data_IF_132783088986
#
_entry.id   IF_132783088986
#
_cell.length_a   1.000
_cell.length_b   1.000
_cell.length_c   1.000
_cell.angle_alpha   90.00
_cell.angle_beta   90.00
_cell.angle_gamma   90.00
#
_symmetry.space_group_name_H-M   'P 1'
#
loop_
_entity.id
_entity.type
_entity.pdbx_description
1 polymer ?
#
# COMPACT_ATOMS: atom_id res chain seq x y z
N UNK A 1 -41.41 -13.31 -8.82
CA UNK A 1 -40.23 -13.38 -8.22
C UNK A 1 -39.65 -12.17 -7.20
N UNK A 2 -40.37 -12.55 -6.42
CA UNK A 2 -41.00 -11.72 -5.25
C UNK A 2 -40.29 -11.92 -3.89
N UNK A 3 -40.05 -13.21 -3.08
CA UNK A 3 -39.96 -13.85 -2.29
C UNK A 3 -38.17 -13.54 -1.67
N UNK A 4 -37.31 -13.46 -2.93
CA UNK A 4 -35.98 -13.48 -2.37
C UNK A 4 -35.70 -11.61 -1.90
N UNK A 5 -36.37 -11.01 -2.77
CA UNK A 5 -36.47 -9.01 -2.19
C UNK A 5 -36.74 -9.13 -0.70
N UNK A 6 -37.85 -9.86 -0.08
CA UNK A 6 -38.71 -9.78 0.45
C UNK A 6 -37.63 -10.28 2.08
N UNK A 7 -36.96 -11.33 1.57
CA UNK A 7 -36.16 -11.67 2.84
C UNK A 7 -35.22 -11.32 2.68
N UNK A 8 -34.19 -10.14 1.68
CA UNK A 8 -33.72 -9.34 1.59
C UNK A 8 -33.75 -7.88 3.20
N UNK A 9 -35.21 -7.45 2.95
CA UNK A 9 -35.53 -6.57 3.74
C UNK A 9 -35.78 -7.31 4.88
N UNK A 10 -36.33 -8.46 5.10
CA UNK A 10 -36.61 -8.55 6.22
C UNK A 10 -35.06 -9.03 7.17
N UNK A 11 -34.19 -9.45 6.44
CA UNK A 11 -32.46 -9.74 7.07
C UNK A 11 -31.96 -7.71 7.02
N UNK A 12 -32.72 -7.29 6.59
CA UNK A 12 -32.21 -5.96 6.89
C UNK A 12 -32.95 -4.94 8.21
N UNK A 13 -33.90 -5.44 8.04
CA UNK A 13 -34.80 -4.84 9.16
C UNK A 13 -34.29 -5.47 10.53
N UNK A 14 -34.21 -7.06 10.98
CA UNK A 14 -33.81 -7.56 12.00
C UNK A 14 -32.35 -6.88 12.33
N UNK A 15 -31.55 -7.07 11.24
CA UNK A 15 -30.07 -6.45 11.57
C UNK A 15 -30.26 -5.18 11.95
N UNK A 16 -31.61 -4.30 11.78
CA UNK A 16 -31.55 -3.21 12.11
C UNK A 16 -32.19 -2.59 13.53
N UNK A 17 -32.68 -3.86 13.76
CA UNK A 17 -33.51 -3.94 15.26
C UNK A 17 -32.29 -4.31 16.46
N UNK A 18 -31.47 -5.59 16.02
CA UNK A 18 -30.49 -5.88 16.55
C UNK A 18 -29.57 -5.08 16.98
N UNK A 19 -29.04 -3.84 15.67
CA UNK A 19 -27.87 -2.46 16.33
C UNK A 19 -28.78 -1.39 17.06
N UNK A 20 -29.78 -1.32 17.31
CA UNK A 20 -31.08 -0.94 17.58
C UNK A 20 -30.67 -1.26 19.64
N UNK A 21 -30.93 -2.26 19.53
CA UNK A 21 -30.85 -2.85 20.86
C UNK A 21 -29.83 -3.06 21.44
N UNK A 22 -28.47 -3.05 20.74
CA UNK A 22 -27.11 -3.03 20.87
C UNK A 22 -26.93 -1.95 21.93
N UNK A 23 -26.32 -1.87 23.53
CA UNK A 23 -26.05 -0.66 23.92
C UNK A 23 -24.27 -1.19 24.12
N UNK A 24 -23.44 -0.41 23.79
CA UNK A 24 -22.27 -1.16 24.31
C UNK A 24 -21.74 -0.36 25.40
N UNK A 25 -21.16 -1.18 26.04
CA UNK A 25 -20.41 -0.34 26.99
C UNK A 25 -19.96 1.19 27.57
N UNK A 26 -19.90 1.90 27.78
CA UNK A 26 -19.02 2.94 27.20
C UNK A 26 -18.06 3.05 28.55
N UNK A 27 -18.25 2.86 29.77
CA UNK A 27 -17.37 2.35 30.79
C UNK A 27 -16.57 1.68 30.11
N UNK A 28 -16.52 0.56 29.78
CA UNK A 28 -15.48 -0.49 29.16
C UNK A 28 -14.37 0.20 28.05
N UNK A 29 -15.54 0.97 26.84
CA UNK A 29 -14.96 1.49 25.76
C UNK A 29 -13.95 2.95 26.33
N UNK A 30 -14.19 3.82 27.14
CA UNK A 30 -13.57 4.12 28.12
C UNK A 30 -12.15 4.18 28.50
N UNK A 31 -12.40 3.34 29.56
CA UNK A 31 -11.27 2.73 30.09
C UNK A 31 -10.23 1.99 28.89
N UNK A 32 -10.79 1.39 28.11
CA UNK A 32 -9.90 0.97 26.97
C UNK A 32 -8.97 1.95 26.62
N UNK A 33 -9.73 3.38 26.22
CA UNK A 33 -8.79 4.52 25.62
C UNK A 33 -7.92 5.03 26.98
N UNK A 34 -8.45 5.00 27.56
CA UNK A 34 -7.90 5.60 28.92
C UNK A 34 -6.68 4.79 29.03
N UNK A 35 -6.37 3.70 28.92
CA UNK A 35 -5.57 2.67 29.54
C UNK A 35 -4.47 2.81 27.98
N UNK A 36 -5.06 3.41 26.62
CA UNK A 36 -4.17 3.13 25.47
C UNK A 36 -3.37 4.92 25.76
N UNK A 37 -4.32 5.54 25.96
CA UNK A 37 -3.43 7.21 26.16
C UNK A 37 -2.63 6.95 27.80
N UNK A 38 -2.82 6.71 28.68
CA UNK A 38 -1.80 6.43 29.99
C UNK A 38 -0.27 5.22 28.95
N UNK A 39 -0.35 4.84 28.62
CA UNK A 39 0.50 3.85 28.18
C UNK A 39 1.66 4.73 26.81
N UNK A 40 0.78 5.52 26.20
CA UNK A 40 1.53 6.56 25.91
C UNK A 40 2.25 8.03 26.25
N UNK A 41 1.40 8.11 27.51
CA UNK A 41 2.66 9.10 28.51
C UNK A 41 3.18 8.11 29.63
N UNK A 42 3.34 7.28 29.89
CA UNK A 42 4.29 6.64 30.65
C UNK A 42 5.48 5.73 29.95
N UNK A 43 5.22 6.05 28.44
CA UNK A 43 6.56 5.86 27.32
C UNK A 43 7.79 7.07 27.57
N UNK A 44 7.37 7.98 28.41
CA UNK A 44 8.21 9.19 28.87
C UNK A 44 9.43 8.48 29.65
N UNK A 45 10.54 8.79 29.28
CA UNK A 45 11.54 8.43 29.99
C UNK A 45 11.68 7.97 31.44
N UNK A 46 11.57 6.16 31.79
CA UNK A 46 12.44 6.31 32.52
C UNK A 46 13.49 6.47 33.34
N UNK A 47 13.64 7.51 34.63
CA UNK A 47 14.47 7.74 35.19
C UNK A 47 14.66 6.91 36.38
N UNK A 48 15.25 5.75 35.15
CA UNK A 48 16.16 4.75 36.45
C UNK A 48 17.60 5.76 36.92
N UNK A 49 17.71 6.39 37.64
CA UNK A 49 18.44 6.70 38.69
C UNK A 49 19.68 5.70 38.97
N UNK A 50 20.46 5.40 38.02
CA UNK A 50 21.78 4.29 38.26
C UNK A 50 22.97 5.19 38.64
N UNK A 51 23.51 5.18 39.86
CA UNK A 51 24.66 5.91 40.05
C UNK A 51 26.29 5.58 38.76
N UNK A 52 26.71 6.68 38.50
CA UNK A 52 27.83 6.85 37.47
C UNK A 52 28.66 5.59 37.77
N UNK A 53 29.36 4.58 37.08
CA UNK A 53 30.04 3.56 37.50
C UNK A 53 31.00 4.30 36.01
N UNK A 54 32.42 4.34 36.20
CA UNK A 54 33.53 4.50 35.26
C UNK A 54 33.36 3.36 33.79
N UNK A 55 33.31 4.22 32.76
CA UNK A 55 33.20 3.75 31.49
C UNK A 55 34.48 2.71 31.37
N UNK A 56 34.99 1.62 31.63
CA UNK A 56 36.30 0.64 31.05
C UNK A 56 35.80 -0.80 31.42
N UNK A 57 35.18 -1.25 31.98
CA UNK A 57 34.80 -2.46 32.28
C UNK A 57 33.55 -3.25 31.52
N UNK A 58 33.61 -3.31 30.61
CA UNK A 58 32.46 -3.44 29.49
C UNK A 58 32.97 -3.88 27.79
N UNK A 59 33.73 -4.54 27.80
CA UNK A 59 34.64 -5.19 26.33
C UNK A 59 34.92 -6.81 27.04
N UNK A 60 34.58 -7.43 28.27
CA UNK A 60 34.76 -8.78 28.66
C UNK A 60 33.71 -9.45 28.94
N UNK A 61 32.40 -9.53 28.61
CA UNK A 61 31.56 -10.09 29.58
C UNK A 61 30.01 -10.41 29.11
N UNK A 62 30.39 -11.18 27.75
CA UNK A 62 29.16 -12.10 27.11
C UNK A 62 29.46 -13.28 26.62
N UNK A 63 30.63 -14.06 26.74
CA UNK A 63 30.87 -15.28 26.28
C UNK A 63 31.39 -16.44 27.61
N UNK A 64 30.30 -16.66 28.71
CA UNK A 64 30.38 -17.91 29.40
C UNK A 64 29.46 -17.70 30.11
N UNK A 65 27.91 -17.95 29.97
CA UNK A 65 26.83 -18.85 30.95
C UNK A 65 25.44 -19.64 30.23
N UNK A 66 26.10 -20.74 29.67
CA UNK A 66 24.79 -22.44 29.83
C UNK A 66 23.93 -21.83 29.39
N UNK A 67 24.18 -22.75 27.77
CA UNK A 67 24.20 -24.15 27.78
C UNK A 67 24.48 -25.10 28.47
N UNK A 68 23.19 -24.92 29.32
CA UNK A 68 23.24 -25.44 31.03
C UNK A 68 21.97 -25.92 31.33
N UNK A 69 20.84 -25.98 30.35
CA UNK A 69 19.22 -26.58 29.90
C UNK A 69 18.74 -27.69 29.33
N UNK A 70 19.66 -27.96 28.71
CA UNK A 70 19.79 -29.59 27.52
C UNK A 70 20.28 -30.42 28.37
N UNK A 71 20.23 -30.53 29.64
CA UNK A 71 21.25 -31.77 29.78
C UNK A 71 20.40 -32.85 30.77
N UNK A 72 19.23 -32.55 31.34
CA UNK A 72 18.40 -33.39 32.29
C UNK A 72 17.12 -33.99 31.97
N UNK A 73 16.99 -33.29 30.41
CA UNK A 73 15.17 -33.88 30.24
C UNK A 73 15.56 -35.32 29.36
N UNK A 74 16.48 -35.95 29.35
CA UNK A 74 16.65 -36.87 28.34
C UNK A 74 17.22 -38.60 29.00
N UNK A 75 16.21 -38.83 30.10
CA UNK A 75 16.51 -40.23 29.77
C UNK A 75 15.23 -40.76 30.99
N UNK A 76 14.27 -41.00 30.63
CA UNK A 76 13.24 -41.79 30.91
C UNK A 76 12.41 -42.46 29.72
N UNK A 77 12.66 -43.66 28.81
CA UNK A 77 11.66 -43.89 28.05
C UNK A 77 11.10 -45.63 28.71
N UNK A 78 9.94 -45.60 28.30
CA UNK A 78 9.24 -46.61 28.25
C UNK A 78 8.47 -47.41 30.00
N UNK A 79 7.68 -46.68 30.20
CA UNK A 79 6.64 -47.43 30.89
C UNK A 79 5.08 -47.13 31.02
N UNK A 80 4.38 -46.65 30.05
CA UNK A 80 2.72 -46.84 30.72
C UNK A 80 1.72 -46.63 29.60
N UNK A 81 2.04 -47.57 28.55
CA UNK A 81 0.66 -48.07 27.60
C UNK A 81 -0.52 -48.14 29.08
N UNK A 82 -1.31 -47.20 29.24
CA UNK A 82 -2.75 -47.67 29.59
C UNK A 82 -3.75 -46.80 29.38
N UNK A 83 -4.74 -46.42 28.59
CA UNK A 83 -5.64 -46.24 28.62
C UNK A 83 -6.18 -44.93 29.46
N UNK A 84 -6.31 -43.26 29.27
CA UNK A 84 -7.74 -42.69 28.42
C UNK A 84 -7.83 -41.82 27.98
N UNK A 85 -8.48 -41.93 26.75
CA UNK A 85 -8.73 -40.75 25.54
C UNK A 85 -9.71 -39.81 26.08
N UNK A 86 -9.39 -38.62 26.57
CA UNK A 86 -11.03 -37.93 26.21
C UNK A 86 -11.41 -37.38 24.44
N UNK A 87 -12.15 -37.26 24.51
CA UNK A 87 -12.80 -37.26 23.37
C UNK A 87 -12.96 -36.17 22.62
N UNK A 88 -12.02 -35.65 21.35
CA UNK A 88 -12.01 -34.32 20.16
C UNK A 88 -13.66 -33.64 20.19
N UNK A 89 -13.84 -32.76 20.89
CA UNK A 89 -14.87 -31.60 20.54
C UNK A 89 -14.09 -30.99 18.79
N UNK A 90 -14.56 -31.68 18.15
CA UNK A 90 -14.12 -31.06 16.50
C UNK A 90 -15.46 -30.27 16.72
N UNK A 91 -15.15 -29.16 16.65
CA UNK A 91 -16.41 -28.01 16.23
C UNK A 91 -16.61 -28.02 14.83
N UNK A 92 -17.67 -28.59 14.21
CA UNK A 92 -18.25 -28.24 13.23
C UNK A 92 -18.48 -26.95 12.68
N UNK A 93 -17.66 -26.36 12.06
CA UNK A 93 -17.66 -24.87 11.33
C UNK A 93 -18.85 -25.53 9.86
N UNK A 94 -20.24 -24.79 10.04
CA UNK A 94 -21.07 -24.73 8.92
C UNK A 94 -20.63 -23.93 7.41
N UNK A 95 -20.93 -24.15 6.05
CA UNK A 95 -20.19 -24.43 5.14
C UNK A 95 -19.96 -22.61 4.65
N UNK A 96 -19.46 -21.68 4.27
CA UNK A 96 -19.67 -20.71 3.28
C UNK A 96 -20.33 -20.72 2.49
N UNK A 97 -20.51 -19.79 2.45
CA UNK A 97 -22.74 -19.67 1.17
C UNK A 97 -21.64 -18.91 -0.16
N UNK A 98 -21.94 -20.12 -1.41
CA UNK A 98 -21.65 -20.14 -2.66
C UNK A 98 -22.38 -18.60 -3.26
N UNK A 99 -21.51 -17.89 -4.19
CA UNK A 99 -21.75 -16.83 -5.07
C UNK A 99 -23.08 -17.07 -5.49
N UNK A 100 -24.05 -16.19 -5.58
CA UNK A 100 -24.96 -16.39 -6.62
C UNK A 100 -25.06 -15.33 -8.31
N UNK A 101 -25.15 -16.44 -8.98
CA UNK A 101 -24.97 -16.07 -9.92
C UNK A 101 -26.36 -14.54 -10.63
N UNK A 102 -25.38 -13.64 -11.36
CA UNK A 102 -26.46 -12.46 -11.89
C UNK A 102 -26.97 -12.79 -13.22
N UNK A 103 -28.14 -13.10 -13.02
CA UNK A 103 -28.66 -13.05 -14.43
C UNK A 103 -28.90 -12.05 -15.69
N UNK A 104 -28.47 -12.10 -16.38
CA UNK A 104 -28.03 -11.40 -17.47
C UNK A 104 -29.89 -10.78 -17.84
N UNK A 105 -29.68 -9.57 -18.44
CA UNK A 105 -30.51 -8.88 -19.48
C UNK A 105 -30.26 -8.59 -20.78
N UNK A 106 -30.47 -9.00 -21.88
CA UNK A 106 -30.57 -8.93 -23.09
C UNK A 106 -30.95 -7.73 -24.08
N UNK A 107 -30.13 -7.35 -24.52
CA UNK A 107 -30.66 -6.42 -26.25
C UNK A 107 -31.69 -5.42 -26.19
N UNK A 108 -31.10 -4.67 -28.03
CA UNK A 108 -31.51 -3.61 -28.21
C UNK A 108 -31.99 -2.37 -27.90
N UNK A 109 -30.91 -1.38 -28.82
CA UNK A 109 -31.52 -1.34 -30.04
C UNK A 109 -30.11 -0.44 -30.89
N UNK A 110 -29.64 -1.02 -31.98
CA UNK A 110 -29.25 -0.11 -32.91
C UNK A 110 -29.44 0.94 -33.93
N UNK A 111 -28.99 1.93 -34.14
CA UNK A 111 -28.55 1.86 -34.97
C UNK A 111 -27.11 2.71 -36.31
N UNK A 112 -26.76 2.87 -37.37
CA UNK A 112 -25.56 2.71 -37.87
C UNK A 112 -25.72 3.85 -38.61
N UNK A 113 -24.76 4.23 -39.51
CA UNK A 113 -24.37 5.39 -39.72
C UNK A 113 -24.77 6.37 -40.87
N UNK A 114 -24.38 7.80 -41.43
CA UNK A 114 -24.13 8.26 -42.51
C UNK A 114 -22.67 8.20 -42.98
N UNK A 115 -22.74 8.18 -44.56
CA UNK A 115 -21.45 7.95 -45.62
C UNK A 115 -21.32 9.53 -45.43
N UNK A 116 -20.35 10.22 -46.09
CA UNK A 116 -19.52 11.26 -46.91
C UNK A 116 -20.33 11.87 -48.00
N UNK A 117 -19.80 12.51 -48.84
CA UNK A 117 -19.03 12.78 -49.68
C UNK A 117 -17.85 13.55 -49.81
N UNK A 118 -16.87 13.29 -50.56
CA UNK A 118 -15.74 13.94 -51.19
C UNK A 118 -16.62 14.59 -53.01
N UNK A 119 -15.48 14.98 -53.42
CA UNK A 119 -14.17 15.92 -53.87
C UNK A 119 -13.68 17.10 -54.13
N UNK A 120 -12.90 17.92 -54.47
CA UNK A 120 -12.42 18.70 -54.98
C UNK A 120 -10.77 19.26 -54.26
N UNK A 121 -9.78 19.60 -54.73
CA UNK A 121 -9.07 19.04 -56.15
C UNK A 121 -7.48 20.27 -56.31
N UNK A 122 -6.71 19.33 -56.86
CA UNK A 122 -5.50 20.36 -56.11
C UNK A 122 -4.66 21.48 -57.50
N UNK A 123 -3.94 22.07 -57.79
CA UNK A 123 -2.57 21.83 -57.64
C UNK A 123 -1.71 23.12 -56.92
N UNK A 124 0.12 23.16 -56.38
CA UNK A 124 0.88 22.87 -57.04
C UNK A 124 1.88 22.84 -56.03
N UNK A 125 2.75 21.87 -55.90
CA UNK A 125 4.03 22.00 -56.59
C UNK A 125 4.94 23.41 -55.91
N UNK A 126 6.00 23.30 -55.33
CA UNK A 126 7.08 23.80 -55.94
C UNK A 126 8.40 23.96 -54.39
N UNK A 127 9.23 23.10 -53.86
CA UNK A 127 10.20 23.27 -53.55
C UNK A 127 11.34 22.98 -54.22
N UNK A 128 12.69 23.84 -54.25
CA UNK A 128 13.44 23.79 -52.77
C UNK A 128 14.39 25.03 -52.93
N UNK A 129 14.78 25.75 -51.71
CA UNK A 129 16.01 25.90 -51.49
C UNK A 129 16.81 26.20 -50.07
N UNK A 130 17.33 24.68 -49.96
CA UNK A 130 18.46 25.22 -48.83
C UNK A 130 20.17 25.56 -49.53
N UNK A 131 20.85 26.58 -49.36
CA UNK A 131 21.92 26.32 -48.17
C UNK A 131 22.30 27.33 -47.32
N UNK A 132 22.56 27.17 -45.81
CA UNK A 132 23.81 27.04 -45.75
C UNK A 132 24.47 26.83 -44.55
N UNK A 133 25.41 25.98 -44.20
CA UNK A 133 26.02 25.52 -43.12
C UNK A 133 26.95 27.13 -42.27
N UNK A 134 27.07 27.42 -41.34
CA UNK A 134 27.79 27.99 -40.33
C UNK A 134 27.88 28.01 -39.00
N UNK A 135 29.20 26.87 -38.67
CA UNK A 135 30.35 27.01 -37.68
C UNK A 135 29.41 26.79 -36.41
N UNK A 136 29.86 26.30 -35.13
CA UNK A 136 29.81 25.74 -33.67
C UNK A 136 30.47 26.70 -32.86
N UNK A 137 30.05 26.79 -31.85
CA UNK A 137 31.00 26.92 -30.37
C UNK A 137 30.87 26.03 -29.60
N UNK A 138 32.37 26.34 -29.44
CA UNK A 138 32.65 24.93 -28.38
C UNK A 138 32.49 26.01 -27.53
N UNK A 139 31.37 25.13 -26.21
CA UNK A 139 31.20 25.83 -25.04
C UNK A 139 31.33 24.55 -24.12
N UNK A 140 32.04 24.28 -23.40
CA UNK A 140 31.95 23.57 -22.33
C UNK A 140 31.48 24.06 -21.06
N UNK A 141 30.12 24.11 -21.09
CA UNK A 141 29.09 24.04 -20.20
C UNK A 141 28.99 22.45 -19.19
N UNK A 142 29.57 22.34 -18.18
CA UNK A 142 29.15 21.74 -17.10
C UNK A 142 27.67 21.93 -17.09
N UNK A 143 26.59 20.83 -17.46
CA UNK A 143 25.27 20.20 -17.53
C UNK A 143 25.14 19.58 -16.17
N UNK A 144 24.63 20.92 -15.08
CA UNK A 144 24.07 20.75 -14.63
C UNK A 144 22.59 19.62 -15.09
N UNK A 145 22.49 18.71 -14.55
CA UNK A 145 21.91 17.56 -15.83
C UNK A 145 20.03 18.07 -14.92
N UNK A 146 19.21 19.33 -15.70
CA UNK A 146 18.21 18.86 -14.71
C UNK A 146 17.56 18.00 -13.75
N UNK A 147 16.74 18.23 -12.96
CA UNK A 147 16.12 17.07 -12.05
C UNK A 147 15.39 16.45 -12.79
N UNK A 148 15.44 15.08 -12.76
CA UNK A 148 14.45 14.10 -13.60
C UNK A 148 13.46 14.61 -13.87
N UNK A 149 12.57 14.81 -14.93
CA UNK A 149 11.50 15.34 -14.68
C UNK A 149 10.83 13.59 -14.64
N UNK A 150 9.82 14.09 -13.62
CA UNK A 150 8.62 12.77 -13.14
C UNK A 150 7.72 12.22 -14.07
N UNK A 151 8.38 11.12 -15.00
CA UNK A 151 7.00 10.79 -15.66
C UNK A 151 6.18 9.89 -15.29
N UNK A 152 5.41 10.67 -14.77
CA UNK A 152 4.33 9.92 -14.34
C UNK A 152 3.32 8.38 -15.64
N UNK A 153 4.03 8.69 -16.56
CA UNK A 153 3.47 8.22 -17.92
C UNK A 153 4.81 7.23 -18.90
N UNK A 154 5.04 6.11 -18.86
CA UNK A 154 6.00 5.29 -19.85
C UNK A 154 4.62 4.33 -20.62
N UNK A 155 4.79 4.15 -21.76
CA UNK A 155 4.07 3.39 -22.54
C UNK A 155 2.49 3.13 -21.67
N UNK A 156 2.10 1.91 -21.79
CA UNK A 156 0.91 1.55 -21.57
C UNK A 156 1.14 1.73 -19.75
N UNK A 157 2.14 2.36 -18.85
CA UNK A 157 2.19 2.15 -17.27
C UNK A 157 1.76 3.71 -17.20
N UNK A 158 0.77 3.87 -16.48
CA UNK A 158 0.39 5.43 -15.74
C UNK A 158 0.45 5.88 -14.07
N UNK A 159 0.98 6.52 -13.60
CA UNK A 159 0.90 6.64 -12.09
C UNK A 159 0.21 8.12 -11.57
N UNK A 160 -0.29 8.30 -10.60
CA UNK A 160 -0.09 9.38 -10.03
C UNK A 160 -0.45 9.05 -8.34
N UNK A 161 0.28 9.95 -7.31
CA UNK A 161 0.50 10.40 -6.28
C UNK A 161 -0.54 11.27 -4.96
N UNK A 162 -1.20 10.57 -4.84
CA UNK A 162 -1.95 12.01 -3.73
C UNK A 162 -2.24 11.55 -2.21
N UNK A 163 -2.60 12.24 -1.41
CA UNK A 163 -2.25 12.18 0.23
C UNK A 163 -3.76 11.81 0.48
N UNK A 164 -4.04 11.49 1.26
CA UNK A 164 -5.55 10.72 1.34
C UNK A 164 -6.69 11.52 1.68
N UNK A 165 -7.86 12.32 1.63
CA UNK A 165 -8.12 13.27 2.20
C UNK A 165 -8.91 12.98 3.39
N UNK A 166 -9.06 11.67 4.19
CA UNK A 166 -9.68 11.05 5.25
C UNK A 166 -8.20 11.57 6.16
N UNK A 167 -7.06 11.69 5.99
CA UNK A 167 -6.16 11.82 6.91
C UNK A 167 -6.37 13.24 8.38
N UNK A 168 -5.64 13.08 9.25
CA UNK A 168 -5.81 13.92 9.91
C UNK A 168 -4.59 14.56 10.92
N UNK A 169 -5.03 15.42 11.61
CA UNK A 169 -3.77 16.09 12.50
C UNK A 169 -2.73 15.40 12.90
N UNK A 170 -2.68 14.05 13.18
CA UNK A 170 -2.02 13.12 13.81
C UNK A 170 -1.34 11.91 13.02
N UNK A 171 -2.12 11.97 11.43
CA UNK A 171 -2.02 10.14 10.96
C UNK A 171 -2.32 10.79 9.63
N UNK A 172 -1.51 10.31 8.55
CA UNK A 172 -2.20 10.30 7.40
C UNK A 172 -2.02 8.78 6.33
N UNK A 173 -2.13 8.96 4.95
CA UNK A 173 -1.78 7.57 4.56
C UNK A 173 -1.45 8.54 3.13
N UNK A 174 -0.84 8.10 2.38
CA UNK A 174 -0.27 8.48 0.70
C UNK A 174 -0.86 7.04 -0.11
N UNK A 175 -1.56 7.74 -1.14
CA UNK A 175 -1.78 6.80 -2.01
C UNK A 175 -1.13 7.11 -3.58
N UNK A 176 -0.91 5.90 -3.65
CA UNK A 176 -0.38 5.60 -5.37
C UNK A 176 -1.31 4.99 -5.86
N UNK A 177 -2.01 6.02 -6.72
CA UNK A 177 -2.64 5.19 -8.18
C UNK A 177 -2.18 4.35 -9.39
N UNK A 178 -2.07 3.37 -10.02
CA UNK A 178 -1.44 2.92 -11.04
C UNK A 178 -1.92 1.84 -11.89
N UNK A 179 -1.99 2.59 -12.79
CA UNK A 179 -3.05 2.56 -14.24
C UNK A 179 -2.14 1.90 -15.14
N UNK A 180 -2.49 0.52 -16.06
CA UNK A 180 -1.77 -0.56 -17.17
C UNK A 180 -3.12 -1.15 -17.71
N UNK A 181 -2.66 -0.81 -19.19
CA UNK A 181 -3.81 -1.11 -20.57
C UNK A 181 -2.93 -2.57 -20.92
N UNK A 182 -1.90 -3.13 -20.01
CA UNK A 182 -1.59 -4.51 -20.11
C UNK A 182 -1.19 -5.61 -19.11
N UNK A 183 -1.48 -6.46 -19.12
CA UNK A 183 -0.37 -7.13 -17.75
C UNK A 183 0.69 -7.03 -17.43
N UNK A 184 1.07 -7.57 -16.15
CA UNK A 184 2.68 -6.57 -15.79
C UNK A 184 2.66 -8.18 -15.34
N UNK A 185 4.40 -8.73 -15.49
CA UNK A 185 4.96 -9.88 -15.30
C UNK A 185 5.53 -9.38 -14.29
N UNK A 186 6.06 -8.37 -13.85
CA UNK A 186 6.95 -8.13 -12.11
C UNK A 186 6.63 -6.55 -12.43
N UNK A 187 6.65 -6.06 -10.92
CA UNK A 187 5.59 -4.53 -10.17
C UNK A 187 6.86 -4.81 -9.41
N UNK A 188 7.35 -3.50 -8.98
CA UNK A 188 7.85 -2.62 -7.72
C UNK A 188 7.36 -1.01 -7.81
N UNK A 189 6.89 -1.52 -6.72
CA UNK A 189 6.22 -0.04 -6.31
C UNK A 189 6.83 0.09 -5.25
N UNK A 190 7.86 1.51 -4.79
CA UNK A 190 8.30 2.14 -3.63
C UNK A 190 7.71 3.58 -2.94
N UNK A 191 7.51 3.31 -2.55
CA UNK A 191 6.63 4.79 -1.64
C UNK A 191 7.46 5.39 -0.51
N UNK A 192 8.20 6.83 -0.80
CA UNK A 192 9.16 7.19 0.25
C UNK A 192 8.29 8.03 1.13
N UNK A 193 7.83 8.30 1.88
CA UNK A 193 7.36 9.20 2.74
C UNK A 193 8.60 10.23 3.71
N UNK A 194 9.08 11.64 3.24
CA UNK A 194 9.46 12.37 3.93
C UNK A 194 9.60 12.51 5.83
N UNK A 195 10.59 12.35 6.60
CA UNK A 195 10.56 12.09 7.59
C UNK A 195 10.16 14.10 8.36
N UNK A 196 9.40 14.69 8.41
CA UNK A 196 8.93 15.59 8.68
C UNK A 196 8.92 15.76 10.23
N UNK A 197 9.15 15.07 10.97
CA UNK A 197 8.84 14.66 12.52
C UNK A 197 7.55 13.63 12.75
N UNK A 198 8.06 13.15 13.48
CA UNK A 198 6.96 11.43 14.35
C UNK A 198 6.27 10.81 13.25
N UNK A 199 7.22 10.74 11.74
CA UNK A 199 6.90 10.13 11.04
C UNK A 199 7.13 8.71 10.73
N UNK A 200 6.07 7.71 11.82
CA UNK A 200 6.15 6.33 11.77
C UNK A 200 5.03 5.26 11.24
N UNK A 201 5.41 4.22 10.69
CA UNK A 201 4.87 3.60 9.85
C UNK A 201 3.46 2.71 11.01
N UNK A 202 2.49 3.24 10.07
CA UNK A 202 1.13 2.05 10.88
C UNK A 202 0.64 1.55 10.41
N UNK A 203 0.63 1.23 9.18
CA UNK A 203 0.40 0.08 8.07
C UNK A 203 0.12 0.29 6.66
N UNK A 204 -0.13 -0.73 6.27
CA UNK A 204 0.15 -0.46 4.55
C UNK A 204 -1.53 -1.23 3.89
N UNK A 205 -2.11 -0.95 2.48
CA UNK A 205 -2.68 -1.41 1.80
C UNK A 205 -2.36 -1.59 0.49
N UNK A 206 -3.45 -2.68 -0.17
CA UNK A 206 -3.37 -2.35 -1.80
C UNK A 206 -4.40 -3.20 -2.32
N UNK A 207 -4.95 -2.86 -3.44
CA UNK A 207 -6.18 -3.38 -4.36
C UNK A 207 -6.03 -4.68 -4.40
N UNK A 208 -4.55 -4.86 -5.05
CA UNK A 208 -4.61 -6.09 -5.70
C UNK A 208 -4.42 -7.38 -4.41
N UNK A 209 -4.04 -8.75 -4.22
CA UNK A 209 -4.45 -9.70 -3.54
C UNK A 209 -2.71 -9.51 -3.17
N UNK A 210 -2.92 -9.81 -1.57
CA UNK A 210 -1.87 -9.69 -0.38
C UNK A 210 -1.03 -10.52 -0.55
N UNK A 211 -1.37 -11.93 -1.24
CA UNK A 211 -0.19 -12.95 -1.10
C UNK A 211 0.90 -13.51 -2.23
N UNK A 212 0.43 -12.61 -3.32
CA UNK A 212 1.06 -12.16 -4.74
C UNK A 212 2.12 -10.47 -4.19
N UNK A 213 2.48 -10.25 -3.27
CA UNK A 213 3.30 -9.25 -2.71
C UNK A 213 4.18 -9.99 -1.88
N UNK A 214 5.39 -9.26 -2.14
CA UNK A 214 6.12 -9.25 -0.69
C UNK A 214 6.54 -7.63 -0.21
N UNK A 215 5.86 -7.44 0.71
CA UNK A 215 6.07 -5.96 1.68
C UNK A 215 7.18 -6.02 2.19
N UNK A 216 7.35 -5.02 2.46
CA UNK A 216 8.84 -4.05 3.52
C UNK A 216 8.37 -2.40 4.04
N UNK A 217 8.76 -2.71 4.99
CA UNK A 217 8.74 -0.85 4.96
C UNK A 217 10.23 -0.86 6.41
N UNK A 218 10.31 0.05 6.10
CA UNK A 218 11.93 0.66 6.68
C UNK A 218 12.26 2.37 6.84
N UNK A 219 12.57 2.64 8.05
CA UNK A 219 13.51 4.16 7.70
C UNK A 219 14.90 3.76 6.58
N UNK A 220 15.47 4.96 6.14
CA UNK A 220 16.06 4.55 5.19
C UNK A 220 16.38 6.22 5.08
N UNK A 221 17.38 6.98 5.05
CA UNK A 221 17.96 8.43 4.84
C UNK A 221 17.13 9.41 4.62
N UNK A 222 15.86 9.23 6.05
CA UNK A 222 15.42 10.04 6.53
C UNK A 222 13.96 9.98 5.70
N UNK A 223 13.75 9.10 4.91
CA UNK A 223 12.50 8.75 4.44
C UNK A 223 11.81 6.98 5.21
N UNK A 224 10.81 7.05 5.70
CA UNK A 224 9.85 6.26 5.81
C UNK A 224 9.77 5.54 4.58
N UNK A 225 10.15 4.21 4.24
CA UNK A 225 10.13 3.77 2.71
C UNK A 225 9.32 2.44 3.38
N UNK A 226 8.26 2.84 2.00
CA UNK A 226 7.33 1.12 1.95
C UNK A 226 7.32 0.90 0.75
N UNK A 227 7.75 -0.45 0.63
CA UNK A 227 8.13 -1.20 -0.69
C UNK A 227 6.96 -2.77 -1.19
N UNK A 228 6.86 -2.55 -2.40
CA UNK A 228 5.93 -3.90 -2.18
C UNK A 228 6.22 -4.31 -3.49
N UNK A 229 6.79 -5.81 -3.50
CA UNK A 229 7.48 -6.41 -5.17
C UNK A 229 6.81 -7.68 -5.27
N UNK A 230 6.18 -8.06 -6.46
CA UNK A 230 5.21 -8.65 -6.87
C UNK A 230 6.14 -9.90 -7.08
N UNK A 231 5.76 -11.05 -6.62
CA UNK A 231 6.47 -12.26 -6.44
C UNK A 231 6.43 -12.87 -7.70
N UNK A 232 7.32 -13.87 -8.26
CA UNK A 232 8.12 -14.23 -9.40
C UNK A 232 6.64 -15.36 -9.81
N UNK A 233 6.24 -15.23 -10.73
CA UNK A 233 4.89 -16.03 -11.46
C UNK A 233 3.88 -15.70 -11.15
N UNK A 234 3.69 -14.83 -10.46
CA UNK A 234 2.14 -13.61 -10.13
C UNK A 234 2.14 -12.61 -11.47
N UNK A 235 1.22 -12.03 -11.68
CA UNK A 235 0.60 -11.33 -12.58
C UNK A 235 -0.24 -10.16 -12.24
N UNK A 236 0.02 -8.49 -12.54
CA UNK A 236 -1.17 -7.50 -12.35
C UNK A 236 -1.49 -7.58 -13.56
N UNK A 237 -3.13 -7.58 -13.42
CA UNK A 237 -3.73 -7.09 -14.82
C UNK A 237 -3.81 -6.24 -14.98
N UNK A 238 -4.39 -5.74 -16.85
CA UNK A 238 -4.81 -4.91 -16.91
C UNK A 238 -6.14 -4.38 -15.74
N UNK A 239 -5.93 -3.04 -15.59
CA UNK A 239 -6.77 -1.98 -14.87
C UNK A 239 -6.29 -1.09 -14.02
N UNK A 240 -6.69 -0.71 -13.11
CA UNK A 240 -6.55 0.53 -12.14
C UNK A 240 -6.58 -0.24 -10.92
N UNK A 241 -5.09 0.40 -10.20
CA UNK A 241 -4.89 -0.23 -8.81
C UNK A 241 -4.46 1.07 -8.03
N UNK A 242 -4.85 0.59 -6.37
CA UNK A 242 -4.40 1.76 -5.52
C UNK A 242 -2.96 1.00 -4.54
N UNK A 243 -1.83 1.44 -3.91
CA UNK A 243 -0.86 0.67 -3.20
C UNK A 243 -1.11 2.13 -2.09
N UNK A 244 -1.31 2.15 -0.95
CA UNK A 244 -1.03 2.98 0.18
C UNK A 244 -0.33 2.72 1.24
N UNK A 245 0.61 3.85 1.52
CA UNK A 245 1.83 3.43 2.80
C UNK A 245 0.71 4.57 3.86
N UNK A 246 0.48 3.94 5.11
CA UNK A 246 -0.27 4.88 6.28
C UNK A 246 1.10 4.74 7.35
N UNK A 247 0.83 6.30 7.82
CA UNK A 247 1.83 6.71 9.25
C UNK A 247 1.32 7.65 9.60
N UNK A 248 1.61 7.92 11.37
CA UNK A 248 1.64 8.76 12.19
C UNK A 248 2.60 9.91 11.88
N UNK A 249 2.38 10.88 12.27
CA UNK A 249 3.12 11.87 12.35
C UNK A 249 3.01 13.35 13.23
N UNK A 250 4.12 13.95 13.46
CA UNK A 250 3.55 14.95 14.52
C UNK A 250 2.22 16.14 14.03
N UNK A 251 1.74 16.86 15.37
CA UNK A 251 0.37 17.21 15.29
C UNK A 251 0.52 18.25 14.25
N UNK A 252 -0.76 17.72 13.73
CA UNK A 252 -0.81 19.45 12.19
C UNK A 252 -1.29 18.91 11.23
N UNK A 253 -0.78 20.04 9.91
CA UNK A 253 -0.94 19.39 8.46
C UNK A 253 0.62 19.02 7.68
N UNK A 254 0.31 17.78 7.25
CA UNK A 254 1.55 16.98 6.71
C UNK A 254 1.95 17.73 6.02
N UNK A 255 3.09 17.86 5.71
CA UNK A 255 3.78 18.51 4.56
C UNK A 255 4.32 17.43 3.87
N UNK A 256 3.52 17.18 2.38
CA UNK A 256 4.12 15.86 1.59
C UNK A 256 4.78 16.35 0.71
N UNK A 257 5.48 17.19 0.49
CA UNK A 257 6.17 17.77 -0.61
C UNK A 257 7.43 17.17 -1.20
N UNK A 258 8.38 16.67 0.19
CA UNK A 258 8.73 16.05 -0.04
C UNK A 258 9.23 14.41 -0.12
N UNK A 259 7.96 14.19 -0.17
CA UNK A 259 7.20 12.87 -0.70
C UNK A 259 7.44 12.64 -2.48
N UNK A 260 7.78 10.89 -2.46
CA UNK A 260 7.74 10.79 -3.60
C UNK A 260 7.53 9.37 -3.78
N UNK A 261 7.38 8.89 -5.06
CA UNK A 261 7.03 7.09 -5.33
C UNK A 261 7.88 7.24 -6.44
N UNK A 262 8.23 5.76 -6.85
CA UNK A 262 8.80 5.17 -7.77
C UNK A 262 8.09 2.98 -8.03
N UNK A 263 7.94 3.57 -9.89
CA UNK A 263 7.10 2.27 -9.80
C UNK A 263 8.15 1.30 -11.16
N UNK A 264 8.11 0.56 -10.93
CA UNK A 264 8.80 -0.17 -11.84
C UNK A 264 8.26 -1.20 -12.54
N UNK A 265 8.06 -2.23 -13.64
CA UNK A 265 7.08 -2.65 -14.23
C UNK A 265 7.72 -3.48 -15.16
N UNK A 266 7.50 -4.50 -15.79
CA UNK A 266 7.87 -5.55 -16.96
C UNK A 266 6.30 -5.97 -17.72
N UNK A 267 6.43 -5.27 -18.83
CA UNK A 267 5.24 -5.95 -20.01
C UNK A 267 5.87 -6.58 -20.84
N UNK A 268 4.90 -6.81 -21.32
CA UNK A 268 5.07 -7.62 -22.97
C UNK A 268 6.06 -6.53 -23.97
N UNK A 269 5.82 -5.52 -23.66
CA UNK A 269 6.57 -4.52 -24.95
C UNK A 269 8.19 -4.29 -23.77
N UNK A 270 8.40 -4.67 -22.66
CA UNK A 270 9.64 -4.43 -22.26
C UNK A 270 9.46 -4.39 -20.79
N UNK A 271 10.46 -2.98 -20.14
CA UNK A 271 10.26 -2.53 -19.13
C UNK A 271 10.13 -1.48 -18.63
N UNK A 272 9.17 -0.65 -18.13
CA UNK A 272 8.84 0.19 -17.96
C UNK A 272 8.99 0.77 -16.54
N UNK A 273 9.11 2.16 -16.78
CA UNK A 273 8.84 2.86 -15.50
C UNK A 273 8.41 4.02 -15.37
N UNK A 274 7.82 4.49 -13.87
CA UNK A 274 6.99 5.71 -13.82
C UNK A 274 7.17 6.23 -12.46
N UNK A 275 7.55 7.68 -11.74
CA UNK A 275 7.79 8.48 -10.73
C UNK A 275 6.83 9.28 -10.42
N UNK A 276 6.89 9.54 -9.21
CA UNK A 276 5.87 10.63 -9.29
C UNK A 276 6.26 11.29 -7.63
N UNK A 277 5.76 12.67 -7.08
CA UNK A 277 4.98 13.37 -6.10
C UNK A 277 4.20 13.10 -5.47
N UNK A 278 4.09 13.77 -3.88
CA UNK A 278 2.39 13.91 -3.65
C UNK A 278 2.30 15.72 -2.92
N UNK A 279 1.38 16.04 -3.99
CA UNK A 279 1.21 17.70 -3.56
C UNK A 279 -0.12 17.24 -2.67
N UNK A 280 0.00 18.46 -1.67
CA UNK A 280 -1.39 18.77 -1.39
C UNK A 280 -2.10 19.46 -1.73
N UNK A 281 -3.24 18.42 -2.17
CA UNK A 281 -4.37 19.14 -3.15
C UNK A 281 -4.75 20.66 -2.21
N UNK A 282 -4.98 21.32 -3.25
CA UNK A 282 -5.15 22.84 -2.69
C UNK A 282 -7.04 23.32 -1.96
N UNK A 283 -6.52 23.03 -1.09
CA UNK A 283 -8.24 23.18 -0.32
C UNK A 283 -8.73 24.66 -0.99
N UNK A 284 -9.77 24.43 -1.53
CA UNK A 284 -10.64 25.84 -1.95
C UNK A 284 -10.78 26.29 -0.98
N UNK A 285 -11.07 27.56 -1.18
CA UNK A 285 -11.48 28.84 -0.18
C UNK A 285 -12.83 28.74 -0.24
#
# INVERSE_FOLDING_TARGET
>A
MTGRRDVDEEVRSLLREAAGAHRPDRARVLARVERGMAGRERSGPHRATRPPLPGWARVAGATAAVAGVLAVGGYAVASAVKDDAPPQRSVATSPTPAPTPSPGGTASDAPLPPTGPTPSGPPESTAPDTPASSRPPTATATATAPPPSSAAEDGPLWSDGSVNPHSNDFWAQSDITLRTDVPLTALTVELRVAQTGGVASTGAWRSLPEENFTFTVAERDGFLVHRWTLKRGRTVPAGEWIFAGQYHHERGGRDARGDRYTATATAGSGRLSVDGGFATGDGGS
#
